data_IF_900954979538
#
_entry.id   IF_900954979538
#
_cell.length_a   1.000
_cell.length_b   1.000
_cell.length_c   1.000
_cell.angle_alpha   90.00
_cell.angle_beta   90.00
_cell.angle_gamma   90.00
#
_symmetry.space_group_name_H-M   'P 1'
#
loop_
_entity.id
_entity.type
_entity.pdbx_description
1 polymer ?
#
# COMPACT_ATOMS: atom_id res chain seq x y z
N UNK A 1 -6.27 18.58 -5.02
CA UNK A 1 -4.63 17.22 -5.25
C UNK A 1 -5.26 16.74 -4.26
N UNK A 2 -5.39 15.16 -4.21
CA UNK A 2 -5.66 14.17 -3.27
C UNK A 2 -4.62 13.59 -2.64
N UNK A 3 -4.57 13.43 -1.44
CA UNK A 3 -3.38 12.39 -0.93
C UNK A 3 -2.88 11.56 -1.65
N UNK A 4 -1.42 10.65 -1.87
CA UNK A 4 -1.45 9.69 -2.39
C UNK A 4 -1.43 8.62 -1.61
N UNK A 5 -2.04 8.56 -0.57
CA UNK A 5 -2.38 6.93 0.54
C UNK A 5 -4.32 6.91 0.13
N UNK A 6 -4.48 8.45 -0.11
CA UNK A 6 -6.24 7.92 -0.45
C UNK A 6 -6.38 7.91 -1.88
N UNK A 7 -5.19 8.38 -3.03
CA UNK A 7 -4.87 7.99 -4.61
C UNK A 7 -4.66 6.37 -4.55
N UNK A 8 -4.34 5.49 -3.37
CA UNK A 8 -3.81 4.20 -3.65
C UNK A 8 -4.85 3.25 -2.76
N UNK A 9 -5.35 4.23 -2.45
CA UNK A 9 -6.59 3.18 -1.44
C UNK A 9 -7.35 2.91 -2.73
N UNK A 10 -7.93 4.34 -3.44
CA UNK A 10 -8.99 4.41 -4.72
C UNK A 10 -8.51 3.11 -5.63
N UNK A 11 -7.20 3.11 -5.51
CA UNK A 11 -6.52 2.39 -6.89
C UNK A 11 -7.50 0.85 -6.25
N UNK A 12 -6.88 0.65 -5.26
CA UNK A 12 -6.94 -0.47 -4.62
C UNK A 12 -8.27 -1.27 -4.35
N UNK A 13 -9.33 -0.69 -3.77
CA UNK A 13 -10.53 -0.87 -4.14
C UNK A 13 -10.96 -1.00 -5.28
N UNK A 14 -11.20 -0.31 -6.05
CA UNK A 14 -11.22 -0.82 -7.62
C UNK A 14 -11.06 -1.74 -7.95
N UNK A 15 -9.72 -2.22 -7.99
CA UNK A 15 -9.44 -3.37 -8.71
C UNK A 15 -9.89 -4.51 -8.23
N UNK A 16 -10.76 -4.26 -6.99
CA UNK A 16 -11.44 -5.79 -5.97
C UNK A 16 -10.37 -6.72 -6.10
N UNK A 17 -9.13 -6.42 -5.46
CA UNK A 17 -8.34 -8.08 -5.12
C UNK A 17 -9.21 -8.52 -4.11
N UNK A 18 -9.41 -10.07 -5.18
CA UNK A 18 -9.97 -11.21 -3.68
C UNK A 18 -8.91 -11.81 -3.04
N UNK A 19 -9.32 -11.81 -1.44
CA UNK A 19 -8.35 -11.84 -0.19
C UNK A 19 -8.37 -10.31 0.45
N UNK A 20 -8.38 -9.51 0.18
CA UNK A 20 -7.95 -8.33 1.06
C UNK A 20 -9.56 -7.83 1.33
N UNK A 21 -9.62 -8.24 2.56
CA UNK A 21 -10.95 -7.51 3.59
C UNK A 21 -11.40 -5.64 3.59
N UNK A 22 -10.25 -5.17 4.14
CA UNK A 22 -10.10 -4.14 4.09
C UNK A 22 -8.76 -3.54 3.92
N UNK A 23 -8.98 -1.69 3.62
CA UNK A 23 -7.85 -1.08 3.28
C UNK A 23 -8.26 0.03 3.80
N UNK A 24 -6.65 0.52 4.81
CA UNK A 24 -6.91 2.09 5.94
C UNK A 24 -5.91 2.56 5.46
N UNK A 25 -5.56 3.92 5.83
CA UNK A 25 -4.91 4.88 5.46
C UNK A 25 -4.47 5.44 6.60
N UNK A 26 -3.63 5.50 6.54
CA UNK A 26 -2.37 6.40 7.65
C UNK A 26 -2.94 5.41 9.33
N UNK A 27 -3.74 5.19 9.72
CA UNK A 27 -3.98 4.05 11.01
C UNK A 27 -4.73 3.44 10.74
N UNK A 28 -4.73 2.02 11.30
CA UNK A 28 -5.55 1.05 11.93
C UNK A 28 -6.53 1.32 12.96
N UNK A 29 -7.89 0.99 12.79
CA UNK A 29 -8.71 1.42 14.08
C UNK A 29 -7.90 0.50 15.11
N UNK A 30 -8.30 0.60 16.52
CA UNK A 30 -7.64 -0.54 17.50
C UNK A 30 -8.74 -1.35 17.71
N UNK A 31 -9.98 -1.25 17.52
CA UNK A 31 -10.64 -2.27 17.59
C UNK A 31 -10.81 -3.21 16.49
N UNK A 32 -10.03 -2.99 15.02
CA UNK A 32 -9.59 -3.97 13.58
C UNK A 32 -8.41 -4.71 13.80
N UNK A 33 -7.17 -3.95 15.09
CA UNK A 33 -5.56 -4.46 15.10
C UNK A 33 -6.19 -5.60 15.12
N UNK A 34 -6.70 -5.97 16.59
CA UNK A 34 -7.25 -7.68 16.99
C UNK A 34 -7.25 -8.15 16.14
N UNK A 35 -8.23 -8.06 15.24
CA UNK A 35 -8.89 -8.79 13.94
C UNK A 35 -7.99 -9.64 13.47
N UNK A 36 -7.70 -10.96 13.90
CA UNK A 36 -6.82 -11.94 12.76
C UNK A 36 -7.13 -12.52 12.32
N UNK A 37 -8.45 -12.56 11.63
CA UNK A 37 -9.46 -13.08 10.75
C UNK A 37 -9.32 -12.30 9.47
N UNK A 38 -9.33 -11.34 9.05
CA UNK A 38 -8.96 -10.61 7.56
C UNK A 38 -8.12 -10.27 7.85
N UNK A 39 -7.79 -10.18 6.08
CA UNK A 39 -6.15 -9.43 5.62
C UNK A 39 -6.05 -7.86 5.33
N UNK A 40 -6.10 -7.06 5.86
CA UNK A 40 -5.92 -5.68 5.83
C UNK A 40 -4.38 -5.39 5.29
N UNK A 41 -5.19 -4.28 4.49
CA UNK A 41 -3.73 -3.40 3.61
C UNK A 41 -4.05 -2.06 4.61
N UNK A 42 -2.41 -1.98 4.89
CA UNK A 42 -2.28 -0.43 5.48
C UNK A 42 -1.02 0.41 4.49
N UNK A 43 -2.18 1.66 4.69
CA UNK A 43 -0.88 2.32 3.98
C UNK A 43 -0.62 3.70 4.34
N UNK A 44 0.54 4.06 4.67
CA UNK A 44 1.41 5.59 5.04
C UNK A 44 2.00 6.00 4.12
N UNK A 45 2.40 7.29 4.33
CA UNK A 45 2.94 8.12 3.54
C UNK A 45 4.48 8.01 3.67
N UNK A 46 5.44 7.20 2.78
CA UNK A 46 6.52 7.65 3.66
C UNK A 46 7.64 8.24 2.69
N UNK A 47 7.58 9.23 1.92
CA UNK A 47 8.19 10.23 1.57
C UNK A 47 7.77 10.87 0.61
N UNK A 48 7.56 12.11 0.25
CA UNK A 48 7.62 13.32 -0.89
C UNK A 48 9.12 14.18 -1.41
N UNK A 49 8.86 14.09 -2.89
CA UNK A 49 9.96 14.66 -2.95
C UNK A 49 9.53 16.06 -4.48
N UNK A 50 10.26 16.74 -4.62
CA UNK A 50 10.06 17.97 -5.71
C UNK A 50 10.79 17.61 -6.45
N UNK A 51 10.08 17.25 -8.18
CA UNK A 51 10.57 16.76 -8.73
C UNK A 51 10.51 17.81 -10.23
N UNK A 52 11.45 17.69 -10.98
CA UNK A 52 11.06 18.47 -12.50
C UNK A 52 11.02 20.05 -12.19
N UNK A 53 12.32 21.04 -11.18
CA UNK A 53 12.58 21.79 -10.98
C UNK A 53 12.33 22.83 -12.75
N UNK A 54 12.07 23.81 -12.43
CA UNK A 54 11.89 24.86 -13.48
C UNK A 54 12.06 26.47 -13.00
N UNK A 55 12.64 27.34 -13.12
CA UNK A 55 12.09 28.91 -13.16
C UNK A 55 11.30 29.44 -11.52
N UNK A 56 12.34 28.62 -10.60
CA UNK A 56 11.94 28.74 -8.86
C UNK A 56 10.77 28.02 -8.91
N UNK A 57 10.35 26.89 -9.78
CA UNK A 57 9.21 26.37 -9.09
C UNK A 57 9.44 24.91 -9.91
N UNK A 58 8.45 23.79 -9.44
CA UNK A 58 8.87 22.73 -9.52
C UNK A 58 7.54 22.25 -10.31
N UNK A 59 7.63 21.30 -11.16
CA UNK A 59 6.78 20.69 -12.03
C UNK A 59 5.88 19.40 -11.66
N UNK A 60 6.50 18.55 -10.76
CA UNK A 60 5.87 17.57 -10.03
C UNK A 60 6.46 17.52 -8.53
N UNK A 61 5.29 16.17 -8.30
CA UNK A 61 5.61 15.76 -6.98
C UNK A 61 6.00 13.88 -7.11
N UNK A 62 6.98 13.82 -6.64
CA UNK A 62 7.21 12.23 -6.69
C UNK A 62 6.69 11.81 -5.04
N UNK A 63 5.71 10.90 -5.18
CA UNK A 63 5.01 11.07 -3.76
C UNK A 63 5.50 8.94 -3.48
N UNK A 64 5.93 8.83 -2.19
CA UNK A 64 6.28 7.48 -1.85
C UNK A 64 5.20 6.66 -0.72
N UNK A 65 4.32 5.67 -0.94
CA UNK A 65 3.92 5.15 -0.03
C UNK A 65 4.65 4.08 0.65
N UNK A 66 4.33 3.50 1.74
CA UNK A 66 4.22 2.20 2.33
C UNK A 66 2.95 1.21 2.24
N UNK A 67 3.12 0.32 1.67
CA UNK A 67 2.02 -0.56 1.88
C UNK A 67 2.38 -1.51 2.72
N UNK A 68 1.60 -2.18 3.39
CA UNK A 68 1.56 -2.96 4.84
C UNK A 68 0.28 -3.52 4.28
N UNK A 69 0.68 -5.06 4.47
CA UNK A 69 -0.10 -6.43 4.12
C UNK A 69 -0.16 -7.43 5.47
N UNK A 70 -1.52 -7.06 5.85
CA UNK A 70 -1.76 -7.87 7.32
C UNK A 70 -2.49 -9.06 6.91
N UNK A 71 -2.02 -10.52 6.66
CA UNK A 71 -2.56 -11.53 5.91
C UNK A 71 -3.42 -12.37 7.58
N UNK A 72 -5.02 -12.57 7.27
CA UNK A 72 -5.28 -13.42 8.03
C UNK A 72 -4.64 -14.87 8.33
N UNK A 73 -5.14 -15.09 9.65
CA UNK A 73 -4.63 -16.32 10.45
C UNK A 73 -4.44 -17.36 9.35
N UNK A 74 -5.19 -17.80 9.16
CA UNK A 74 -5.95 -18.62 8.30
C UNK A 74 -6.87 -17.79 6.75
N UNK A 75 -5.79 -17.74 5.61
CA UNK A 75 -6.16 -16.83 4.77
C UNK A 75 -6.71 -18.21 3.73
N UNK A 76 -7.89 -17.48 3.39
CA UNK A 76 -8.27 -17.94 2.31
C UNK A 76 -8.18 -18.49 0.82
N UNK A 77 -6.88 -17.28 0.46
CA UNK A 77 -6.16 -17.03 -0.72
C UNK A 77 -4.85 -17.03 -0.19
N UNK A 78 -3.71 -17.25 -1.43
CA UNK A 78 -2.45 -17.46 -1.07
C UNK A 78 -2.16 -15.83 -1.04
N UNK A 79 -1.22 -15.26 -0.24
CA UNK A 79 -0.47 -14.10 -0.01
C UNK A 79 0.60 -14.43 -0.89
N UNK A 80 1.45 -14.79 -1.57
CA UNK A 80 1.98 -14.77 -3.14
C UNK A 80 0.67 -14.01 -3.71
N UNK A 81 -0.67 -14.71 -4.07
CA UNK A 81 -1.46 -14.28 -4.97
C UNK A 81 -1.60 -12.81 -4.83
N UNK A 82 -2.01 -12.52 -3.67
CA UNK A 82 -2.42 -11.32 -3.49
C UNK A 82 -1.66 -10.05 -3.67
N UNK A 83 0.09 -10.23 -3.17
CA UNK A 83 0.68 -9.57 -3.43
C UNK A 83 0.88 -9.43 -4.65
N UNK A 84 1.17 -10.27 -5.99
CA UNK A 84 0.91 -10.13 -7.05
C UNK A 84 0.32 -9.41 -8.01
N UNK A 85 -0.73 -9.88 -7.17
CA UNK A 85 -1.99 -8.37 -7.85
C UNK A 85 -2.04 -6.98 -7.60
N UNK A 86 -1.65 -7.01 -6.40
CA UNK A 86 -1.33 -5.66 -5.50
C UNK A 86 -0.50 -5.02 -6.48
N UNK A 87 0.91 -5.48 -6.99
CA UNK A 87 2.15 -5.18 -7.44
C UNK A 87 1.27 -5.35 -9.07
N UNK A 88 0.85 -5.81 -9.64
CA UNK A 88 0.24 -5.33 -11.03
C UNK A 88 -0.64 -4.54 -10.79
N UNK A 89 -1.54 -3.94 -10.04
CA UNK A 89 -2.92 -3.24 -9.72
C UNK A 89 -1.64 -1.80 -9.85
N UNK A 90 -0.68 -1.82 -8.98
CA UNK A 90 0.11 -0.12 -8.85
C UNK A 90 0.90 0.11 -10.41
N UNK A 91 1.26 -0.73 -10.99
CA UNK A 91 2.05 -0.86 -12.29
C UNK A 91 1.36 -0.51 -13.14
N UNK A 92 0.75 -1.01 -13.50
CA UNK A 92 -0.55 -0.67 -14.56
C UNK A 92 -1.16 0.38 -14.28
N UNK A 93 -1.18 1.17 -13.43
CA UNK A 93 -1.37 2.30 -12.94
C UNK A 93 -0.53 3.52 -12.92
N UNK A 94 0.70 3.18 -12.99
CA UNK A 94 1.86 3.95 -13.41
C UNK A 94 2.12 3.97 -12.34
N UNK A 95 2.41 3.58 -11.33
CA UNK A 95 3.15 3.19 -10.03
C UNK A 95 4.41 2.57 -10.54
N UNK A 96 5.55 3.08 -9.80
CA UNK A 96 6.74 2.34 -9.74
C UNK A 96 6.59 1.55 -8.32
N UNK A 97 7.27 0.12 -8.67
CA UNK A 97 7.50 -0.20 -7.39
C UNK A 97 8.66 -0.04 -6.93
N UNK A 98 9.13 -0.03 -5.65
CA UNK A 98 10.43 -0.07 -4.84
C UNK A 98 11.05 -0.55 -4.05
N UNK A 99 11.32 -0.53 -3.53
CA UNK A 99 12.14 -1.75 -2.02
C UNK A 99 10.90 -2.78 -1.62
N UNK A 100 11.40 -3.92 -1.77
CA UNK A 100 10.13 -4.94 -0.85
C UNK A 100 11.08 -5.69 0.88
N UNK A 101 10.46 -5.30 1.24
CA UNK A 101 11.04 -5.75 2.72
C UNK A 101 11.01 -7.25 3.06
N UNK A 102 9.83 -8.03 2.38
CA UNK A 102 9.65 -9.53 2.22
C UNK A 102 8.25 -9.82 2.84
N UNK A 103 8.23 -10.58 3.48
CA UNK A 103 7.51 -11.55 4.60
C UNK A 103 8.02 -11.53 5.44
N UNK A 104 7.52 -11.19 6.86
CA UNK A 104 7.72 -11.22 8.61
C UNK A 104 6.70 -11.66 9.06
N UNK A 105 6.87 -12.17 10.41
CA UNK A 105 5.56 -12.70 10.97
C UNK A 105 5.77 -11.52 12.10
N UNK A 106 3.82 -10.90 12.30
CA UNK A 106 4.02 -9.96 13.62
C UNK A 106 4.14 -10.83 15.12
N UNK A 107 5.12 -10.29 15.90
CA UNK A 107 5.50 -11.27 16.82
C UNK A 107 4.22 -10.98 18.03
N UNK A 108 3.19 -9.90 17.99
CA UNK A 108 1.89 -9.96 18.88
C UNK A 108 0.77 -10.57 18.19
N UNK A 109 0.65 -10.44 16.91
CA UNK A 109 -0.67 -11.19 16.62
C UNK A 109 -0.49 -12.89 15.75
N UNK A 110 0.86 -12.73 15.56
CA UNK A 110 1.04 -14.48 14.89
C UNK A 110 0.87 -13.75 13.38
N UNK A 111 0.61 -12.89 12.89
CA UNK A 111 0.09 -12.67 11.72
C UNK A 111 1.52 -12.74 10.41
N UNK A 112 1.43 -12.98 9.58
CA UNK A 112 2.00 -13.32 8.38
C UNK A 112 2.23 -11.67 7.80
N UNK A 113 3.46 -10.95 7.82
CA UNK A 113 2.91 -9.38 7.28
C UNK A 113 3.69 -9.53 5.92
N UNK A 114 3.63 -8.50 5.18
CA UNK A 114 4.67 -7.88 4.15
C UNK A 114 4.48 -6.43 3.75
N UNK A 115 5.93 -5.94 3.58
CA UNK A 115 6.16 -4.52 3.13
C UNK A 115 6.77 -3.92 1.85
N UNK A 116 6.34 -3.19 1.18
CA UNK A 116 6.89 -2.98 0.06
C UNK A 116 6.52 -1.47 -0.26
N UNK A 117 7.09 -0.98 -1.09
CA UNK A 117 7.24 0.81 -1.02
C UNK A 117 6.78 0.61 -2.66
N UNK A 118 5.45 1.99 -2.77
CA UNK A 118 5.26 2.38 -4.15
C UNK A 118 5.59 3.84 -4.51
N UNK A 119 5.14 4.22 -5.70
CA UNK A 119 5.85 5.60 -5.73
C UNK A 119 5.00 6.30 -7.02
N UNK A 120 4.16 6.74 -7.17
CA UNK A 120 4.23 7.67 -8.35
C UNK A 120 4.72 9.12 -8.52
N UNK A 121 4.13 9.53 -9.77
CA UNK A 121 4.88 11.00 -10.15
C UNK A 121 3.70 12.24 -10.41
N UNK A 122 3.43 12.78 -9.51
CA UNK A 122 1.75 13.89 -9.33
C UNK A 122 2.58 15.51 -10.41
N UNK A 123 1.71 15.34 -11.64
CA UNK A 123 2.03 16.75 -12.04
C UNK A 123 1.25 17.89 -11.39
N UNK A 124 2.23 19.12 -11.22
CA UNK A 124 1.47 20.20 -10.42
C UNK A 124 1.53 21.39 -11.27
#
# INVERSE_FOLDING_TARGET
MVLAVIDAKNLIDSAHIDGIDNVYTINIPSDVVENTDQTIVLLTDANTNLDIPGNNDFGALRRMIEVQIFYALDPKYDPEMIDLKLYKTFQHAGWDIGENRGHTYDPDTEQLTSTFYVSDLKLV
#
